data_IF_525023800710
#
_entry.id   IF_525023800710
#
_cell.length_a   1.000
_cell.length_b   1.000
_cell.length_c   1.000
_cell.angle_alpha   90.00
_cell.angle_beta   90.00
_cell.angle_gamma   90.00
#
_symmetry.space_group_name_H-M   'P 1'
#
loop_
_entity.id
_entity.type
_entity.pdbx_description
1 polymer ?
#
# COMPACT_ATOMS: atom_id res chain seq x y z
N UNK A 1 -4.33 -0.27 30.73
CA UNK A 1 -4.89 -0.20 29.74
C UNK A 1 -4.64 1.18 28.97
N UNK A 2 -4.14 1.08 27.95
CA UNK A 2 -3.77 2.43 26.69
C UNK A 2 -5.02 2.81 26.31
N UNK A 3 -5.19 3.64 26.72
CA UNK A 3 -6.59 4.34 26.04
C UNK A 3 -5.58 5.31 24.85
N UNK A 4 -6.75 5.29 23.84
CA UNK A 4 -6.47 5.99 22.34
C UNK A 4 -5.96 7.59 23.23
N UNK A 5 -5.10 8.39 22.74
CA UNK A 5 -5.07 9.32 23.23
C UNK A 5 -4.56 10.33 22.02
N UNK A 6 -5.50 11.09 21.98
CA UNK A 6 -5.84 12.00 20.69
C UNK A 6 -4.36 13.25 21.39
N UNK A 7 -3.89 13.11 20.51
CA UNK A 7 -2.88 14.62 20.96
C UNK A 7 -3.49 15.43 20.24
N UNK A 8 -4.41 16.63 20.87
CA UNK A 8 -4.43 18.04 20.81
C UNK A 8 -3.41 19.33 20.50
N UNK A 9 -3.40 18.90 19.10
CA UNK A 9 -2.86 20.21 18.32
C UNK A 9 -3.97 21.06 17.84
N UNK A 10 -3.53 21.95 17.11
CA UNK A 10 -4.61 22.69 16.34
C UNK A 10 -5.26 21.85 15.24
N UNK A 11 -4.40 20.88 14.61
CA UNK A 11 -4.21 19.80 13.59
C UNK A 11 -5.07 18.67 14.01
N UNK A 12 -5.98 18.60 14.48
CA UNK A 12 -6.26 16.61 14.79
C UNK A 12 -6.27 15.86 13.97
N UNK A 13 -5.34 15.55 13.39
CA UNK A 13 -5.06 15.06 11.77
C UNK A 13 -3.95 13.71 12.57
N UNK A 14 -3.02 13.52 13.38
CA UNK A 14 -2.79 12.00 13.93
C UNK A 14 -3.43 11.65 14.81
N UNK A 15 -4.02 10.31 14.57
CA UNK A 15 -4.43 9.27 15.30
C UNK A 15 -3.45 8.09 16.23
N UNK A 16 -3.79 7.54 17.14
CA UNK A 16 -3.16 6.23 17.60
C UNK A 16 -3.93 5.27 17.90
N UNK A 17 -3.42 4.10 18.12
CA UNK A 17 -4.26 3.28 18.94
C UNK A 17 -3.66 1.93 18.74
N UNK A 18 -3.38 1.45 20.14
CA UNK A 18 -1.97 0.27 20.51
C UNK A 18 -3.33 -1.04 20.80
N UNK A 19 -2.89 -2.10 20.46
CA UNK A 19 -3.24 -3.15 20.64
C UNK A 19 -2.42 -4.71 20.37
N UNK A 20 -2.23 -5.59 21.02
CA UNK A 20 -1.80 -6.69 21.38
C UNK A 20 -2.47 -7.83 20.51
N UNK A 21 -3.41 -7.59 20.14
CA UNK A 21 -3.83 -8.89 18.68
C UNK A 21 -4.07 -8.52 17.65
N UNK A 22 -2.90 -8.59 16.62
CA UNK A 22 -2.96 -8.69 15.36
C UNK A 22 -3.96 -8.81 14.69
N UNK A 23 -4.64 -9.35 14.86
CA UNK A 23 -6.34 -9.95 13.99
C UNK A 23 -7.33 -8.45 14.40
N UNK A 24 -7.05 -8.03 15.35
CA UNK A 24 -7.73 -6.89 15.91
C UNK A 24 -7.38 -5.48 14.77
N UNK A 25 -5.95 -5.55 14.93
CA UNK A 25 -5.15 -4.15 13.93
C UNK A 25 -5.78 -4.79 12.69
N UNK A 26 -5.71 -5.69 12.12
CA UNK A 26 -5.85 -6.26 11.13
C UNK A 26 -7.55 -5.82 10.90
N UNK A 27 -8.72 -6.05 11.62
CA UNK A 27 -9.95 -5.84 11.19
C UNK A 27 -10.70 -4.47 11.60
N UNK A 28 -9.73 -3.63 12.78
CA UNK A 28 -9.80 -2.21 12.77
C UNK A 28 -9.59 -1.29 11.23
N UNK A 29 -8.26 -1.61 10.76
CA UNK A 29 -7.65 -1.06 9.56
C UNK A 29 -8.78 -1.02 8.34
N UNK A 30 -9.08 -2.58 8.19
CA UNK A 30 -10.37 -2.79 7.18
C UNK A 30 -11.07 -2.01 7.33
N UNK A 31 -11.94 -2.21 8.54
CA UNK A 31 -12.93 -0.99 8.69
C UNK A 31 -12.93 -0.02 8.94
N UNK A 32 -11.90 0.31 9.34
CA UNK A 32 -11.34 2.21 9.05
C UNK A 32 -11.15 2.83 7.46
N UNK A 33 -10.57 1.97 6.72
CA UNK A 33 -10.59 1.93 5.25
C UNK A 33 -11.59 1.60 4.05
N UNK A 34 -12.56 1.24 4.72
CA UNK A 34 -13.84 1.12 3.96
C UNK A 34 -14.55 2.34 4.25
N UNK A 35 -14.70 2.97 5.91
CA UNK A 35 -15.49 3.80 6.02
C UNK A 35 -14.65 5.51 5.97
N UNK A 36 -13.16 5.30 5.17
CA UNK A 36 -12.59 6.55 4.91
C UNK A 36 -12.66 6.63 3.37
N UNK A 37 -12.84 5.73 2.65
CA UNK A 37 -13.26 5.16 1.40
C UNK A 37 -14.36 6.42 0.74
N UNK A 38 -15.36 6.00 1.63
CA UNK A 38 -17.09 6.55 1.75
C UNK A 38 -16.59 8.33 1.77
N UNK A 39 -15.72 8.58 2.56
CA UNK A 39 -15.92 10.11 2.87
C UNK A 39 -14.49 10.73 2.20
N UNK A 40 -13.80 9.82 2.25
CA UNK A 40 -12.45 10.70 1.20
C UNK A 40 -11.50 10.35 -0.30
N UNK A 41 -13.13 8.94 -0.91
CA UNK A 41 -12.42 8.84 -1.90
C UNK A 41 -11.58 7.62 -2.12
N UNK A 42 -11.72 6.55 -2.99
CA UNK A 42 -10.54 5.27 -2.80
C UNK A 42 -8.97 6.11 -3.35
N UNK A 43 -9.39 7.05 -3.93
CA UNK A 43 -7.67 7.35 -4.21
C UNK A 43 -6.89 8.13 -3.19
N UNK A 44 -7.59 8.65 -2.35
CA UNK A 44 -7.43 9.39 -0.90
C UNK A 44 -7.00 8.88 0.02
N UNK A 45 -7.34 7.26 0.13
CA UNK A 45 -7.20 6.25 1.05
C UNK A 45 -5.77 5.39 0.76
N UNK A 46 -4.82 5.38 1.88
CA UNK A 46 -4.43 3.74 1.64
C UNK A 46 -4.27 3.23 2.76
N UNK A 47 -3.68 1.88 2.88
CA UNK A 47 -3.10 1.32 4.14
C UNK A 47 -1.73 0.59 3.83
N UNK A 48 -0.55 1.57 4.89
CA UNK A 48 0.19 1.46 4.86
C UNK A 48 1.18 0.37 5.63
N UNK A 49 1.89 -0.35 4.97
CA UNK A 49 2.41 -1.74 5.86
C UNK A 49 4.27 -1.30 5.62
N UNK A 50 4.81 -2.24 6.34
CA UNK A 50 5.96 -2.62 6.74
C UNK A 50 6.22 -3.53 5.26
N UNK A 51 5.93 -4.61 5.70
CA UNK A 51 5.93 -6.01 5.02
C UNK A 51 4.88 -6.07 3.81
N UNK A 52 5.83 -6.72 2.32
CA UNK A 52 4.59 -7.55 1.22
C UNK A 52 3.43 -8.75 1.67
N UNK A 53 4.66 -9.94 1.78
CA UNK A 53 3.86 -10.96 2.27
C UNK A 53 4.18 -11.67 3.52
N UNK A 54 3.61 -13.20 3.70
CA UNK A 54 4.43 -14.17 4.80
C UNK A 54 3.93 -13.50 6.17
N UNK A 55 2.18 -12.56 6.57
CA UNK A 55 1.96 -12.27 8.16
C UNK A 55 0.79 -11.94 7.43
N UNK A 56 0.07 -12.13 8.76
CA UNK A 56 -1.24 -11.11 8.37
C UNK A 56 -1.47 -9.84 8.12
N UNK A 57 -0.58 -9.02 8.62
CA UNK A 57 -0.67 -7.05 8.13
C UNK A 57 0.40 -7.06 7.12
N UNK A 58 0.27 -8.22 6.18
CA UNK A 58 1.12 -7.79 4.92
C UNK A 58 0.11 -7.13 3.93
N UNK A 59 0.84 -6.92 2.93
CA UNK A 59 0.28 -5.90 1.84
C UNK A 59 -0.60 -6.68 1.45
N UNK A 60 0.00 -8.02 0.86
CA UNK A 60 -1.38 -8.90 -0.06
C UNK A 60 -2.50 -9.37 0.73
N UNK A 61 -2.62 -9.84 2.25
CA UNK A 61 -3.50 -10.09 2.99
C UNK A 61 -4.40 -9.07 2.93
N UNK A 62 -4.79 -7.86 3.02
CA UNK A 62 -4.90 -6.65 3.77
C UNK A 62 -5.70 -6.81 2.16
N UNK A 63 -5.09 -6.42 1.00
CA UNK A 63 -5.28 -6.31 -0.62
C UNK A 63 -6.64 -7.05 -0.94
N UNK A 64 -6.25 -8.45 -0.94
CA UNK A 64 -7.24 -9.37 -0.91
C UNK A 64 -8.58 -9.50 -0.78
N UNK A 65 -8.42 -8.78 1.19
CA UNK A 65 -9.65 -9.04 1.65
C UNK A 65 -10.44 -7.18 1.62
N UNK A 66 -9.44 -6.24 1.42
CA UNK A 66 -9.75 -5.00 0.84
C UNK A 66 -10.97 -5.45 -0.43
N UNK A 67 -10.13 -6.17 -1.54
CA UNK A 67 -11.09 -6.14 -2.98
C UNK A 67 -12.35 -6.79 -2.81
N UNK A 68 -12.05 -8.15 -2.06
CA UNK A 68 -13.30 -8.59 -1.57
C UNK A 68 -14.60 -7.97 -0.85
N UNK A 69 -14.18 -7.34 0.42
CA UNK A 69 -14.70 -6.50 0.39
C UNK A 69 -15.70 -5.15 -0.24
N UNK A 70 -14.96 -4.42 -1.06
CA UNK A 70 -15.66 -3.69 -1.79
C UNK A 70 -15.92 -4.05 -3.50
N UNK A 71 -15.92 -5.37 -3.91
CA UNK A 71 -15.47 -6.17 -5.22
C UNK A 71 -16.20 -7.56 -4.84
N UNK A 72 -17.46 -7.79 -3.24
CA UNK A 72 -17.33 -8.70 -3.53
C UNK A 72 -18.33 -9.33 -4.33
N UNK A 73 -19.50 -8.51 -4.90
CA UNK A 73 -20.54 -9.14 -5.71
C UNK A 73 -20.13 -9.17 -7.07
N UNK A 74 -18.95 -9.12 -7.46
CA UNK A 74 -18.36 -8.85 -9.19
C UNK A 74 -18.00 -10.14 -9.12
N UNK A 75 -18.33 -10.61 -10.35
CA UNK A 75 -18.06 -12.55 -10.62
C UNK A 75 -16.67 -12.40 -11.63
N UNK A 76 -16.48 -11.13 -12.36
CA UNK A 76 -15.61 -11.84 -13.50
C UNK A 76 -14.23 -10.78 -12.51
N UNK A 77 -13.38 -11.63 -13.17
CA UNK A 77 -11.82 -11.70 -12.54
C UNK A 77 -11.28 -12.54 -13.14
N UNK A 78 -10.03 -12.30 -13.45
CA UNK A 78 -9.03 -12.88 -14.16
C UNK A 78 -7.56 -13.48 -13.03
N UNK A 79 -7.30 -14.38 -13.02
CA UNK A 79 -6.19 -15.16 -12.52
C UNK A 79 -4.76 -14.75 -12.13
N UNK A 80 -4.45 -13.72 -11.88
CA UNK A 80 -2.37 -13.65 -11.60
C UNK A 80 -1.96 -14.87 -11.54
N UNK A 81 -0.49 -14.71 -10.94
CA UNK A 81 0.03 -15.61 -10.22
C UNK A 81 -0.02 -15.71 -9.03
N UNK A 82 -0.09 -14.50 -7.95
CA UNK A 82 -0.24 -14.46 -6.90
C UNK A 82 -1.86 -13.99 -6.17
N UNK A 83 -2.23 -13.56 -7.32
CA UNK A 83 -3.55 -12.69 -7.03
C UNK A 83 -4.50 -12.71 -7.65
N UNK A 84 -5.90 -12.82 -8.08
CA UNK A 84 -6.83 -12.47 -8.74
C UNK A 84 -7.56 -11.29 -8.30
N UNK A 85 -7.37 -10.72 -9.41
CA UNK A 85 -8.14 -9.28 -9.85
C UNK A 85 -9.43 -9.34 -10.49
N UNK A 86 -10.62 -8.32 -10.05
CA UNK A 86 -12.17 -8.42 -9.81
C UNK A 86 -11.74 -7.09 -11.20
N UNK A 87 -12.77 -6.95 -11.74
CA UNK A 87 -13.54 -5.67 -13.02
C UNK A 87 -13.71 -5.01 -11.65
N UNK A 88 -12.91 -3.58 -11.82
CA UNK A 88 -13.19 -2.29 -10.71
C UNK A 88 -11.91 -2.86 -10.18
N UNK A 89 -11.02 -3.38 -9.83
CA UNK A 89 -10.40 -3.38 -9.07
C UNK A 89 -8.93 -2.24 -8.88
N UNK A 90 -8.60 -2.01 -8.00
CA UNK A 90 -7.53 -0.81 -7.96
C UNK A 90 -6.00 -1.65 -7.96
N UNK A 91 -5.12 -1.16 -8.90
CA UNK A 91 -4.09 -1.90 -9.40
C UNK A 91 -2.41 -1.09 -9.18
N UNK A 92 -1.46 -1.33 -9.04
CA UNK A 92 -0.36 -1.16 -8.81
C UNK A 92 0.44 -1.48 -9.98
N UNK A 93 1.12 -0.73 -11.39
CA UNK A 93 2.37 -1.67 -12.12
C UNK A 93 3.24 -1.47 -10.84
N UNK A 94 3.82 -2.48 -11.08
CA UNK A 94 5.30 -2.95 -9.81
C UNK A 94 6.76 -2.97 -10.94
N UNK A 95 6.44 -2.71 -11.52
CA UNK A 95 7.89 -2.91 -13.07
C UNK A 95 7.63 -1.70 -14.33
N UNK A 96 8.87 -0.75 -14.19
CA UNK A 96 8.23 -0.40 -15.74
C UNK A 96 8.38 -0.98 -17.05
N UNK A 97 7.59 -0.67 -17.77
CA UNK A 97 7.11 -1.09 -19.48
C UNK A 97 7.40 -0.04 -20.14
N UNK A 98 8.79 -0.08 -20.78
CA UNK A 98 8.74 1.31 -22.15
C UNK A 98 8.07 1.30 -23.09
N UNK A 99 7.46 -0.16 -23.30
CA UNK A 99 6.80 -0.50 -24.73
C UNK A 99 5.52 -0.02 -24.57
N UNK A 100 5.04 -0.26 -23.55
CA UNK A 100 3.62 0.09 -22.91
C UNK A 100 3.63 1.55 -22.31
N UNK A 101 5.02 2.41 -22.22
CA UNK A 101 4.98 3.42 -21.66
C UNK A 101 3.98 3.58 -20.41
N UNK A 102 4.04 2.51 -19.05
CA UNK A 102 3.61 2.34 -18.07
C UNK A 102 4.84 2.10 -16.81
N UNK A 103 4.74 2.99 -16.10
CA UNK A 103 5.93 2.86 -15.09
C UNK A 103 5.25 2.58 -13.83
N UNK A 104 6.52 1.74 -13.17
CA UNK A 104 6.13 1.50 -11.61
C UNK A 104 6.08 2.58 -10.04
N UNK A 105 5.01 1.85 -10.01
CA UNK A 105 3.78 3.16 -9.16
C UNK A 105 2.86 3.68 -9.47
N UNK A 106 2.96 3.55 -11.22
CA UNK A 106 1.37 3.74 -11.35
C UNK A 106 -0.04 3.23 -11.08
N UNK A 107 -0.89 4.04 -11.13
CA UNK A 107 -2.06 3.59 -10.45
C UNK A 107 -3.12 3.22 -10.75
N UNK A 108 -3.70 2.06 -12.02
CA UNK A 108 -4.91 2.40 -12.30
C UNK A 108 -6.42 1.42 -12.00
N UNK A 109 -6.98 1.50 -12.91
CA UNK A 109 -8.41 0.13 -12.91
C UNK A 109 -8.24 -0.70 -13.67
N UNK A 110 -9.09 -2.03 -13.30
CA UNK A 110 -9.16 -3.04 -14.26
C UNK A 110 -10.92 -2.69 -14.98
N UNK A 111 -10.79 -2.56 -16.06
CA UNK A 111 -11.44 -1.72 -16.18
C UNK A 111 -12.39 -2.78 -17.85
N UNK A 112 -11.73 -3.19 -17.88
CA UNK A 112 -12.40 -4.80 -18.67
C UNK A 112 -11.64 -6.24 -18.51
N UNK A 113 -12.23 -7.28 -18.19
CA UNK A 113 -11.76 -8.86 -18.41
C UNK A 113 -12.59 -9.53 -19.92
N UNK A 114 -11.34 -9.75 -20.66
CA UNK A 114 -12.39 -11.22 -21.74
C UNK A 114 -11.33 -11.38 -22.38
N UNK A 115 -11.32 -12.50 -23.00
CA UNK A 115 -11.12 -13.86 -23.70
C UNK A 115 -11.14 -13.58 -25.45
N UNK A 116 -9.71 -13.71 -25.61
CA UNK A 116 -9.53 -13.69 -27.20
C UNK A 116 -9.02 -15.64 -28.00
N UNK A 117 -9.13 -15.78 -29.04
CA UNK A 117 -8.33 -16.84 -29.50
C UNK A 117 -7.55 -16.61 -30.18
N UNK A 118 -6.67 -17.00 -30.23
CA UNK A 118 -5.03 -17.09 -31.21
C UNK A 118 -5.44 -18.53 -31.53
N UNK A 119 -5.52 -18.84 -33.07
CA UNK A 119 -5.77 -19.80 -33.18
C UNK A 119 -6.72 -20.63 -32.77
N UNK A 120 -6.04 -22.09 -32.01
CA UNK A 120 -6.90 -23.08 -30.88
C UNK A 120 -6.52 -22.73 -29.53
N UNK A 121 -5.69 -21.59 -29.17
CA UNK A 121 -5.61 -21.37 -27.77
C UNK A 121 -6.54 -20.13 -27.54
N UNK A 122 -7.02 -20.30 -26.35
CA UNK A 122 -8.20 -19.39 -25.39
C UNK A 122 -6.89 -18.67 -24.75
N UNK A 123 -6.97 -17.26 -24.60
CA UNK A 123 -6.13 -16.32 -23.78
C UNK A 123 -6.61 -15.26 -23.23
N UNK A 124 -6.93 -15.07 -21.80
CA UNK A 124 -7.48 -14.78 -21.22
C UNK A 124 -6.43 -13.43 -20.95
N UNK A 125 -7.36 -12.11 -21.10
CA UNK A 125 -6.64 -10.59 -20.24
C UNK A 125 -7.45 -9.67 -20.44
N UNK A 126 -6.77 -8.82 -19.42
CA UNK A 126 -7.52 -7.48 -18.40
C UNK A 126 -6.86 -6.31 -19.54
N UNK A 127 -7.81 -5.29 -19.04
CA UNK A 127 -7.61 -3.47 -19.91
C UNK A 127 -7.76 -2.69 -18.11
N UNK A 128 -6.26 -2.11 -18.14
CA UNK A 128 -6.39 -1.62 -16.96
C UNK A 128 -6.17 0.10 -17.67
N UNK A 129 -7.37 0.90 -17.34
CA UNK A 129 -6.98 1.99 -17.32
C UNK A 129 -6.30 3.41 -16.21
N UNK A 130 -5.29 3.66 -16.57
CA UNK A 130 -4.57 4.73 -15.99
C UNK A 130 -4.54 6.20 -15.93
N UNK A 131 -5.48 6.60 -15.38
CA UNK A 131 -5.48 8.42 -15.48
C UNK A 131 -4.23 9.11 -15.25
N UNK A 132 -4.28 9.79 -16.19
CA UNK A 132 -3.10 11.15 -15.77
C UNK A 132 -3.50 12.23 -14.64
N UNK A 133 -2.04 13.01 -14.52
CA UNK A 133 -2.42 14.44 -13.95
C UNK A 133 -3.67 15.31 -14.44
N UNK A 134 -3.79 15.17 -15.71
CA UNK A 134 -4.27 16.42 -16.59
C UNK A 134 -6.39 15.44 -17.05
N UNK A 135 -5.93 14.60 -16.90
CA UNK A 135 -7.67 13.38 -16.90
C UNK A 135 -7.63 12.77 -18.04
N UNK A 136 -5.98 12.74 -18.59
CA UNK A 136 -6.15 11.76 -19.83
C UNK A 136 -6.03 10.18 -19.64
N UNK A 137 -7.14 9.80 -20.31
CA UNK A 137 -6.86 8.33 -19.82
C UNK A 137 -5.96 7.32 -20.54
N UNK A 138 -5.03 6.03 -20.16
CA UNK A 138 -4.18 5.53 -20.82
C UNK A 138 -4.98 4.01 -20.83
N UNK A 139 -5.17 3.34 -21.35
CA UNK A 139 -5.93 1.81 -21.36
C UNK A 139 -4.91 0.87 -21.75
N UNK A 140 -4.19 0.23 -20.87
CA UNK A 140 -2.99 -1.05 -21.19
C UNK A 140 -4.07 -2.47 -21.15
N UNK A 141 -3.58 -2.95 -21.93
CA UNK A 141 -3.94 -4.52 -22.14
C UNK A 141 -2.67 -5.27 -20.97
N UNK A 142 -3.03 -6.88 -20.47
CA UNK A 142 -2.19 -7.30 -19.84
C UNK A 142 -2.99 -8.96 -20.22
N UNK A 143 -2.19 -9.63 -20.54
CA UNK A 143 -2.22 -10.93 -21.01
C UNK A 143 -1.70 -11.72 -19.49
N UNK A 144 -2.44 -12.57 -19.76
CA UNK A 144 -2.29 -13.34 -17.83
C UNK A 144 -0.71 -13.96 -17.33
N UNK A 145 -0.01 -13.39 -18.22
CA UNK A 145 1.55 -13.61 -17.92
C UNK A 145 1.77 -12.29 -17.61
N UNK A 146 1.93 -11.24 -18.37
CA UNK A 146 2.12 -10.12 -17.76
C UNK A 146 1.18 -9.23 -16.25
N UNK A 147 0.25 -10.28 -15.70
CA UNK A 147 -0.40 -9.90 -14.37
C UNK A 147 0.40 -9.97 -13.70
N UNK A 148 1.56 -10.29 -13.74
CA UNK A 148 2.80 -10.60 -12.71
C UNK A 148 3.87 -9.10 -12.73
N UNK A 149 3.39 -8.04 -13.15
CA UNK A 149 3.99 -6.88 -13.37
C UNK A 149 2.80 -5.99 -12.68
N UNK A 150 1.81 -6.70 -12.05
CA UNK A 150 0.20 -5.74 -11.21
C UNK A 150 0.59 -6.25 -9.87
N UNK A 151 0.33 -5.10 -8.84
CA UNK A 151 -0.35 -5.22 -7.42
C UNK A 151 -1.44 -4.76 -7.16
N UNK A 152 -2.37 -5.43 -6.41
CA UNK A 152 -3.60 -4.73 -5.83
C UNK A 152 -3.22 -3.30 -4.73
N UNK A 153 -3.73 -2.40 -4.76
CA UNK A 153 -3.38 -0.76 -4.81
C UNK A 153 -4.05 -0.55 -3.37
N UNK A 154 -4.62 -1.02 -2.82
CA UNK A 154 -5.62 -0.45 -1.61
C UNK A 154 -4.51 -0.71 -0.27
N UNK A 155 -3.80 -1.35 -0.41
CA UNK A 155 -2.71 -1.50 0.52
C UNK A 155 -1.34 -1.22 -0.07
N UNK A 156 -0.29 -0.42 0.76
CA UNK A 156 1.38 -0.58 -0.46
C UNK A 156 2.14 -0.47 1.00
N UNK A 157 3.46 -1.06 0.53
CA UNK A 157 4.30 -1.09 1.52
C UNK A 157 4.45 0.68 1.98
N UNK A 158 5.46 0.52 3.02
CA UNK A 158 5.82 2.30 3.20
C UNK A 158 6.94 2.62 2.17
N UNK A 159 7.46 2.01 2.18
CA UNK A 159 8.77 1.83 0.45
C UNK A 159 7.93 2.10 -0.66
N UNK A 160 7.23 1.74 -1.34
CA UNK A 160 6.20 1.97 -2.21
C UNK A 160 5.32 3.41 -2.14
N UNK A 161 5.24 3.83 -1.34
CA UNK A 161 4.58 5.36 -0.58
C UNK A 161 5.46 6.38 -0.67
N UNK A 162 6.61 6.49 -0.83
CA UNK A 162 7.66 7.07 -0.72
C UNK A 162 7.63 7.64 -1.92
N UNK A 163 7.78 9.65 -1.67
CA UNK A 163 7.43 9.91 -3.01
C UNK A 163 5.65 10.55 -3.58
N UNK A 164 4.71 9.20 -2.82
CA UNK A 164 3.41 9.50 -2.73
C UNK A 164 2.68 9.57 -1.68
N UNK A 165 2.47 10.76 -1.36
CA UNK A 165 1.23 11.40 -0.50
C UNK A 165 0.05 11.00 -0.77
N UNK A 166 -0.49 10.37 0.51
CA UNK A 166 -2.90 9.98 0.39
C UNK A 166 -3.00 11.71 1.25
N UNK A 167 -4.38 11.57 1.37
CA UNK A 167 -5.31 12.55 2.15
C UNK A 167 -4.99 11.79 3.52
N UNK A 168 -5.41 10.62 3.57
CA UNK A 168 -5.78 9.80 4.80
C UNK A 168 -4.49 8.03 4.49
N UNK A 169 -4.05 8.31 5.27
CA UNK A 169 -2.53 7.16 5.50
C UNK A 169 -3.37 6.20 7.06
N UNK A 170 -3.72 4.94 6.82
CA UNK A 170 -3.72 4.11 7.80
C UNK A 170 -2.78 3.19 7.97
N UNK A 171 -1.54 3.59 8.98
CA UNK A 171 0.02 2.53 9.08
C UNK A 171 -0.91 1.13 9.98
N UNK A 172 -0.54 0.12 9.73
CA UNK A 172 -0.06 -1.06 10.74
C UNK A 172 1.18 -1.52 10.87
N UNK A 173 1.62 -1.38 12.30
CA UNK A 173 2.91 -1.88 12.72
C UNK A 173 2.71 -3.15 13.60
N UNK A 174 3.67 -4.14 13.37
CA UNK A 174 3.36 -5.67 14.46
C UNK A 174 4.54 -6.42 14.90
N UNK A 175 4.88 -6.81 15.94
CA UNK A 175 5.73 -7.71 15.30
C UNK A 175 6.27 -8.71 14.69
N UNK A 176 5.70 -8.85 13.70
CA UNK A 176 6.34 -9.93 12.50
C UNK A 176 6.76 -8.62 11.67
N UNK A 177 7.03 -7.83 11.87
CA UNK A 177 7.49 -6.70 11.14
C UNK A 177 8.86 -6.18 11.87
N UNK A 178 9.90 -7.29 12.71
CA UNK A 178 10.36 -6.74 13.57
C UNK A 178 12.34 -6.42 12.45
N UNK A 179 12.19 -6.77 11.53
CA UNK A 179 13.56 -6.34 10.95
C UNK A 179 13.48 -5.33 10.00
N UNK A 180 11.91 -5.01 9.82
CA UNK A 180 11.70 -3.45 9.07
C UNK A 180 11.57 -2.08 10.26
N UNK A 181 11.48 -2.56 11.45
CA UNK A 181 11.08 -1.55 12.31
C UNK A 181 12.46 -1.05 12.57
N UNK A 182 12.29 0.41 12.11
CA UNK A 182 13.14 1.93 12.70
C UNK A 182 12.20 2.57 12.72
N UNK A 183 13.23 3.77 12.88
CA UNK A 183 12.53 4.91 13.57
C UNK A 183 12.33 6.23 11.64
N UNK A 184 13.26 5.78 10.71
CA UNK A 184 13.21 6.12 9.38
C UNK A 184 11.89 5.75 8.63
N UNK A 185 11.62 4.28 8.96
CA UNK A 185 9.77 3.17 8.13
C UNK A 185 9.09 4.33 8.76
N UNK A 186 8.92 4.41 10.42
CA UNK A 186 8.11 5.17 11.46
C UNK A 186 7.95 6.61 10.73
N UNK A 187 8.97 6.88 10.35
CA UNK A 187 8.91 8.97 10.01
C UNK A 187 8.71 8.90 8.19
N UNK A 188 9.17 7.57 7.67
CA UNK A 188 8.48 7.83 6.55
C UNK A 188 6.74 7.26 6.01
N UNK A 189 6.46 6.16 6.81
CA UNK A 189 4.54 6.07 7.42
C UNK A 189 4.27 7.38 7.48
N UNK A 190 4.33 7.87 8.85
CA UNK A 190 3.65 9.06 9.31
C UNK A 190 3.64 10.18 8.28
N UNK A 191 5.00 10.66 7.74
CA UNK A 191 4.88 11.98 6.66
C UNK A 191 4.58 11.51 5.19
N UNK A 192 3.38 10.49 4.97
CA UNK A 192 2.89 10.02 3.67
C UNK A 192 1.52 10.62 3.70
N UNK A 193 0.82 11.20 5.28
CA UNK A 193 -0.43 11.68 5.70
C UNK A 193 -0.42 13.08 5.09
N UNK A 194 -1.07 13.10 4.05
CA UNK A 194 -1.45 14.53 4.13
C UNK A 194 -2.50 15.73 4.53
N UNK A 195 -3.75 14.90 5.30
CA UNK A 195 -4.44 14.97 6.00
C UNK A 195 -4.82 14.42 7.45
N UNK A 196 -4.69 13.13 7.34
CA UNK A 196 -4.84 12.40 8.69
C UNK A 196 -4.38 10.89 8.03
N UNK A 197 -3.17 11.24 9.49
CA UNK A 197 -2.85 9.70 9.93
C UNK A 197 -3.58 8.70 10.68
N UNK A 198 -3.95 7.33 10.70
CA UNK A 198 -4.34 6.13 12.01
C UNK A 198 -3.36 5.21 12.13
N UNK A 199 -2.39 5.68 13.20
CA UNK A 199 -1.44 4.65 13.65
C UNK A 199 -1.76 3.78 14.26
N UNK A 200 -2.41 2.45 13.55
CA UNK A 200 -2.29 0.87 14.51
C UNK A 200 -0.48 0.31 14.69
N UNK A 201 -1.01 0.09 16.00
CA UNK A 201 0.36 -0.97 16.80
C UNK A 201 -0.03 -1.87 17.42
N UNK A 202 1.68 -2.76 18.06
CA UNK A 202 1.52 -3.27 19.02
C UNK A 202 2.40 -2.40 19.94
N UNK A 203 2.22 -2.50 21.06
CA UNK A 203 3.47 -1.58 21.89
C UNK A 203 4.61 -2.03 22.17
N UNK A 204 4.83 -2.99 21.59
CA UNK A 204 6.83 -3.32 21.60
C UNK A 204 7.10 -3.03 20.35
N UNK A 205 6.45 -3.22 19.18
CA UNK A 205 6.28 -2.94 17.99
C UNK A 205 6.71 -1.41 17.81
N UNK A 206 6.00 -0.80 18.15
CA UNK A 206 6.05 0.78 18.37
C UNK A 206 7.07 1.39 18.99
N UNK A 207 7.50 0.53 20.19
CA UNK A 207 8.77 0.91 20.95
C UNK A 207 10.17 0.96 20.00
N UNK A 208 10.53 -0.27 19.41
CA UNK A 208 11.06 -0.93 18.66
C UNK A 208 11.42 0.40 17.57
N UNK A 209 10.56 0.82 16.81
CA UNK A 209 10.81 1.42 15.88
C UNK A 209 11.18 3.11 16.28
N UNK A 210 11.13 3.26 17.54
CA UNK A 210 11.36 4.61 17.88
C UNK A 210 12.80 4.65 19.02
N UNK A 211 13.66 3.26 19.19
CA UNK A 211 14.77 3.43 19.99
C UNK A 211 15.81 2.57 18.94
N UNK A 212 15.08 2.25 17.86
CA UNK A 212 16.17 1.89 16.53
C UNK A 212 16.63 2.83 15.73
N UNK A 213 17.91 3.17 15.67
CA UNK A 213 18.22 3.89 14.92
C UNK A 213 19.10 3.67 14.03
N UNK A 214 19.13 3.36 12.44
CA UNK A 214 20.58 3.63 11.34
C UNK A 214 20.65 4.43 11.29
N UNK A 215 22.18 5.22 12.12
CA UNK A 215 23.20 5.74 12.06
C UNK A 215 23.71 5.82 11.25
N UNK A 216 23.93 4.38 10.48
CA UNK A 216 25.13 4.09 10.25
C UNK A 216 25.17 4.32 8.23
N UNK A 217 24.33 5.70 8.23
CA UNK A 217 24.78 6.27 6.34
C UNK A 217 26.35 7.12 6.89
N UNK A 218 27.15 5.74 6.45
CA UNK A 218 28.49 6.37 5.99
C UNK A 218 28.69 7.25 4.88
N UNK A 219 28.69 8.10 4.89
CA UNK A 219 28.29 8.74 3.69
C UNK A 219 30.26 9.67 2.98
N UNK A 220 30.62 9.89 2.03
CA UNK A 220 31.74 10.15 1.87
C UNK A 220 32.14 11.34 2.66
N UNK A 221 31.15 12.35 3.22
CA UNK A 221 31.26 13.48 3.83
C UNK A 221 31.33 13.33 5.51
N UNK A 222 30.97 12.12 6.22
CA UNK A 222 31.65 12.02 7.50
C UNK A 222 33.30 11.76 7.42
N UNK A 223 33.89 11.09 6.65
CA UNK A 223 35.39 10.43 6.13
C UNK A 223 36.07 11.88 5.87
N UNK A 224 35.60 12.76 5.01
CA UNK A 224 36.17 13.77 5.12
C UNK A 224 36.22 14.99 6.02
N UNK A 225 35.62 14.71 6.98
CA UNK A 225 35.55 15.37 8.26
C UNK A 225 36.36 14.74 9.67
N UNK A 226 36.50 13.76 9.32
CA UNK A 226 37.20 13.20 10.88
C UNK A 226 38.84 13.33 9.99
N UNK A 227 39.00 13.37 8.73
CA UNK A 227 40.57 13.85 8.67
C UNK A 227 41.07 14.66 8.51
N UNK A 228 40.39 16.08 8.96
CA UNK A 228 40.76 17.66 8.97
C UNK A 228 40.65 18.24 9.99
N UNK A 229 41.14 17.08 11.53
CA UNK A 229 41.07 17.38 12.88
C UNK A 229 42.34 16.93 12.84
#
# INVERSE_FOLDING_TARGET
KLQPRIIHGELQDMYYMFRTNRQSLFNIAIKTFIKSVESDGIDNVVIAVPRRKDCLNSTNEINKVIQNELLGDVLESIEGFDTTFKLGAKVMQTVNDYDKNVFNGEIGYVTKISERYDGKKKEEYCEVTYTDIFGKDKIIEYTKKELAALDLAYAMTVHKLQGAGRKTVIGIIDNTHHQLLDNCMLYTLLTRAKKRCLLLAEPEAFLQCIRTSHNNRNTWMMLETENNT
#
